data_IF_386274170168
#
_entry.id   IF_386274170168
#
_cell.length_a   1.000
_cell.length_b   1.000
_cell.length_c   1.000
_cell.angle_alpha   90.00
_cell.angle_beta   90.00
_cell.angle_gamma   90.00
#
_symmetry.space_group_name_H-M   'P 1'
#
loop_
_entity.id
_entity.type
_entity.pdbx_description
1 polymer ?
#
# COMPACT_ATOMS: atom_id res chain seq x y z
N UNK A 1 20.07 1.04 -9.74
CA UNK A 1 19.66 1.36 -8.41
C UNK A 1 18.57 1.29 -8.55
N UNK A 2 17.49 1.10 -7.77
CA UNK A 2 16.26 0.69 -7.78
C UNK A 2 15.34 1.29 -6.56
N UNK A 3 14.29 1.55 -6.64
CA UNK A 3 13.69 1.99 -5.44
C UNK A 3 13.20 0.78 -4.25
N UNK A 4 13.23 0.74 -2.92
CA UNK A 4 12.49 -0.33 -2.14
C UNK A 4 11.93 0.38 -0.91
N UNK A 5 10.56 -0.49 -0.69
CA UNK A 5 9.88 0.31 0.47
C UNK A 5 9.52 -1.41 1.25
N UNK A 6 8.78 -1.09 2.30
CA UNK A 6 7.79 -1.57 3.18
C UNK A 6 6.54 -1.85 2.76
N UNK A 7 5.34 -2.31 2.78
CA UNK A 7 4.07 -2.52 2.36
C UNK A 7 3.90 -3.59 3.76
N UNK A 8 3.31 -3.12 4.98
CA UNK A 8 2.35 -3.54 5.79
C UNK A 8 0.96 -3.85 5.47
N UNK A 9 0.68 -5.04 4.86
CA UNK A 9 -0.56 -5.21 4.81
C UNK A 9 -1.77 -5.23 6.63
N UNK A 10 -0.82 -6.09 6.97
CA UNK A 10 -1.54 -5.62 8.52
C UNK A 10 -1.73 -4.51 9.29
N UNK A 11 -1.39 -3.53 8.51
CA UNK A 11 -1.61 -2.01 8.78
C UNK A 11 -1.01 -1.86 10.25
N UNK A 12 -1.81 -0.75 10.94
CA UNK A 12 -1.34 -0.62 11.91
C UNK A 12 -2.28 -1.46 13.57
N UNK A 13 -2.14 -3.08 13.32
CA UNK A 13 -2.58 -3.66 13.87
C UNK A 13 -1.62 -5.10 14.24
N UNK A 14 -2.16 -6.58 14.66
CA UNK A 14 -1.74 -7.04 15.34
C UNK A 14 -0.57 -7.72 14.16
N UNK A 15 1.10 -7.81 14.65
CA UNK A 15 2.09 -7.93 13.97
C UNK A 15 3.27 -9.39 14.60
N UNK A 16 3.25 -10.54 13.71
CA UNK A 16 3.85 -11.60 14.03
C UNK A 16 3.05 -12.66 14.36
N UNK A 17 1.74 -12.39 14.33
CA UNK A 17 0.51 -13.37 15.08
C UNK A 17 0.87 -14.96 14.64
N UNK A 18 1.23 -15.73 15.56
CA UNK A 18 1.36 -17.49 15.17
C UNK A 18 2.81 -17.12 14.42
N UNK A 19 3.95 -16.76 14.61
CA UNK A 19 5.26 -16.82 14.83
C UNK A 19 6.05 -16.60 15.63
N UNK A 20 7.02 -17.49 16.24
CA UNK A 20 7.84 -16.90 17.45
C UNK A 20 8.53 -15.38 17.79
N UNK A 21 8.04 -14.72 17.02
CA UNK A 21 8.32 -12.84 16.92
C UNK A 21 6.89 -12.28 17.68
N UNK A 22 5.79 -12.82 17.84
CA UNK A 22 4.91 -12.56 18.22
C UNK A 22 5.24 -11.88 19.60
N UNK A 23 4.73 -10.84 19.87
CA UNK A 23 5.07 -9.69 21.33
C UNK A 23 6.38 -9.70 21.70
N UNK A 24 7.39 -10.15 21.00
CA UNK A 24 8.70 -9.73 21.85
C UNK A 24 8.70 -8.71 22.03
N UNK A 25 9.09 -8.10 22.99
CA UNK A 25 9.34 -6.84 23.38
C UNK A 25 8.38 -5.39 23.07
N UNK A 26 7.64 -5.57 22.44
CA UNK A 26 6.59 -4.73 22.33
C UNK A 26 5.03 -5.29 21.96
N UNK A 27 4.10 -3.83 22.73
CA UNK A 27 3.17 -3.91 22.37
C UNK A 27 2.81 -3.72 20.75
N UNK A 28 1.80 -4.18 19.96
CA UNK A 28 1.66 -3.57 18.63
C UNK A 28 0.48 -2.47 18.96
N UNK A 29 0.01 -2.28 19.88
CA UNK A 29 -0.94 -1.40 19.96
C UNK A 29 -0.54 -0.14 19.82
N UNK A 30 0.92 -0.50 20.49
CA UNK A 30 1.74 0.97 20.75
C UNK A 30 2.72 1.60 19.75
N UNK A 31 2.82 2.53 19.37
CA UNK A 31 4.18 3.15 18.16
C UNK A 31 5.63 2.88 18.38
N UNK A 32 6.08 2.43 19.50
CA UNK A 32 7.45 1.91 19.89
C UNK A 32 7.63 0.66 18.35
N UNK A 33 6.74 -0.27 18.39
CA UNK A 33 7.08 -1.61 17.47
C UNK A 33 7.39 -0.70 16.23
N UNK A 34 6.34 0.29 15.88
CA UNK A 34 6.67 0.78 14.10
C UNK A 34 7.51 1.85 13.92
N UNK A 35 7.77 2.67 15.00
CA UNK A 35 9.34 3.77 15.18
C UNK A 35 10.23 2.81 15.31
N UNK A 36 10.37 1.55 15.83
CA UNK A 36 11.81 1.09 15.63
C UNK A 36 12.11 0.21 13.74
N UNK A 37 10.69 -0.49 13.52
CA UNK A 37 10.67 -0.51 12.52
C UNK A 37 11.24 0.25 11.18
N UNK A 38 11.05 1.59 11.25
CA UNK A 38 11.08 2.33 10.60
C UNK A 38 12.19 3.29 10.43
N UNK A 39 12.66 2.75 11.62
CA UNK A 39 14.60 3.13 12.11
C UNK A 39 15.53 2.30 10.82
N UNK A 40 14.56 1.20 10.92
CA UNK A 40 15.48 -0.43 10.45
C UNK A 40 15.29 -0.23 8.58
N UNK A 41 14.30 0.75 8.32
CA UNK A 41 13.59 0.74 6.88
C UNK A 41 14.61 2.08 6.34
N UNK A 42 15.03 3.29 7.22
CA UNK A 42 15.62 4.18 6.75
C UNK A 42 16.97 3.99 6.84
N UNK A 43 17.25 3.47 7.68
CA UNK A 43 18.96 2.78 7.90
C UNK A 43 19.45 1.75 6.85
N UNK A 44 18.34 1.03 6.35
CA UNK A 44 18.32 0.20 5.36
C UNK A 44 18.39 0.52 4.22
N UNK A 45 18.07 1.81 3.69
CA UNK A 45 17.91 2.94 2.55
C UNK A 45 16.56 2.66 1.77
N UNK A 46 15.65 2.55 2.54
CA UNK A 46 13.88 2.14 1.91
C UNK A 46 13.74 3.83 1.93
N UNK A 47 12.68 3.87 0.62
CA UNK A 47 12.44 5.08 0.32
C UNK A 47 11.03 5.46 0.97
N UNK A 48 10.05 4.35 1.12
CA UNK A 48 8.95 3.81 1.96
C UNK A 48 8.24 3.52 2.13
N UNK A 49 7.72 3.76 3.85
CA UNK A 49 6.62 2.67 4.36
C UNK A 49 5.39 2.83 4.12
N UNK A 50 4.38 1.85 3.33
CA UNK A 50 2.74 1.90 3.25
C UNK A 50 2.09 1.37 4.23
N UNK A 51 1.52 1.85 5.20
CA UNK A 51 0.39 1.32 6.19
C UNK A 51 -1.14 1.22 4.91
N UNK A 52 -0.98 0.11 4.78
CA UNK A 52 -2.44 -0.34 4.69
C UNK A 52 -3.57 -0.77 5.93
N UNK A 53 -4.66 -0.18 5.32
CA UNK A 53 -6.13 -0.27 6.04
C UNK A 53 -7.14 -0.95 5.71
N UNK A 54 -8.10 -1.52 6.93
CA UNK A 54 -9.46 -1.78 6.17
C UNK A 54 -10.55 -1.34 7.30
N UNK A 55 -11.51 -0.94 7.23
CA UNK A 55 -12.49 -0.50 8.08
C UNK A 55 -13.79 -1.46 8.49
N UNK A 56 -13.48 -2.49 8.35
CA UNK A 56 -14.21 -3.03 9.26
C UNK A 56 -13.58 -4.80 9.33
N UNK A 57 -14.29 -5.83 10.35
CA UNK A 57 -14.13 -6.99 10.66
C UNK A 57 -14.54 -7.96 9.32
N UNK A 58 -13.73 -8.68 8.74
CA UNK A 58 -14.46 -9.50 8.14
C UNK A 58 -14.88 -11.04 8.47
N UNK A 59 -16.61 -10.60 7.79
CA UNK A 59 -17.38 -12.32 8.48
C UNK A 59 -18.04 -12.98 7.01
N UNK A 60 -17.10 -12.34 6.32
CA UNK A 60 -17.97 -12.97 4.60
C UNK A 60 -17.56 -14.50 4.77
N UNK A 61 -16.31 -15.35 4.78
CA UNK A 61 -16.04 -16.37 4.73
C UNK A 61 -16.72 -17.38 6.10
N UNK A 62 -17.88 -18.15 4.89
CA UNK A 62 -18.97 -18.80 6.00
C UNK A 62 -19.80 -18.34 6.78
N UNK A 63 -19.83 -16.68 6.24
CA UNK A 63 -20.92 -15.91 7.78
C UNK A 63 -20.46 -15.33 8.65
N UNK A 64 -19.06 -16.04 9.12
CA UNK A 64 -18.38 -15.65 10.39
C UNK A 64 -16.74 -15.18 10.33
N UNK A 65 -17.02 -14.07 11.16
CA UNK A 65 -15.49 -13.21 12.01
C UNK A 65 -14.72 -14.37 12.52
N UNK A 66 -15.72 -15.84 12.86
CA UNK A 66 -14.10 -16.89 13.56
C UNK A 66 -13.37 -17.05 12.70
N UNK A 67 -12.44 -17.16 11.60
CA UNK A 67 -11.12 -17.86 11.59
C UNK A 67 -10.53 -15.97 11.10
N UNK A 68 -11.28 -14.68 10.99
CA UNK A 68 -10.23 -13.78 10.55
C UNK A 68 -9.97 -13.32 12.26
N UNK A 69 -10.87 -13.01 13.46
CA UNK A 69 -10.49 -13.22 14.35
C UNK A 69 -9.76 -14.08 15.20
N UNK A 70 -9.64 -15.11 15.07
CA UNK A 70 -8.72 -16.89 15.24
C UNK A 70 -7.12 -16.33 14.94
N UNK A 71 -7.42 -15.78 14.05
CA UNK A 71 -5.74 -15.63 13.45
C UNK A 71 -5.38 -14.04 13.37
N UNK A 72 -6.27 -13.19 13.68
CA UNK A 72 -5.53 -11.69 13.62
C UNK A 72 -5.72 -11.29 12.09
N UNK A 73 -6.66 -11.35 11.27
CA UNK A 73 -6.41 -11.16 9.60
C UNK A 73 -7.27 -10.32 9.75
N UNK A 74 -6.71 -9.11 8.89
CA UNK A 74 -7.29 -8.24 8.66
C UNK A 74 -8.00 -7.40 10.05
N UNK A 75 -8.37 -7.97 11.20
CA UNK A 75 -8.61 -7.09 12.32
C UNK A 75 -8.16 -7.71 13.40
N UNK A 76 -7.97 -7.19 14.58
CA UNK A 76 -7.88 -5.72 14.63
C UNK A 76 -7.02 -4.51 14.55
N UNK A 77 -7.43 -4.01 13.92
CA UNK A 77 -6.80 -2.77 13.43
C UNK A 77 -6.89 -1.69 14.14
N UNK A 78 -6.05 -0.79 14.23
CA UNK A 78 -6.21 1.17 14.82
C UNK A 78 -5.82 1.88 13.53
N UNK A 79 -6.34 2.73 13.50
CA UNK A 79 -6.14 4.18 12.88
C UNK A 79 -5.14 4.40 12.14
N UNK A 80 -4.43 3.91 11.23
CA UNK A 80 -2.86 4.09 11.17
C UNK A 80 -2.51 5.95 10.54
N UNK A 81 -3.43 6.97 10.81
CA UNK A 81 -2.87 8.72 10.52
C UNK A 81 -2.77 8.76 12.17
N UNK A 82 -3.39 8.38 13.25
CA UNK A 82 -2.85 8.46 14.48
C UNK A 82 -1.42 8.19 14.45
N UNK A 83 -0.80 7.12 14.06
CA UNK A 83 0.44 6.80 13.92
C UNK A 83 1.22 7.76 13.62
N UNK A 84 1.05 8.22 12.47
CA UNK A 84 2.11 9.20 11.65
C UNK A 84 3.15 9.73 12.06
N UNK A 85 2.26 10.59 13.35
CA UNK A 85 3.31 11.64 13.85
C UNK A 85 4.75 10.97 14.42
N UNK A 86 4.65 10.41 15.35
CA UNK A 86 5.05 9.25 15.93
C UNK A 86 6.69 8.16 15.35
N UNK A 87 6.13 8.12 13.77
CA UNK A 87 6.86 7.66 12.92
C UNK A 87 7.44 8.85 12.16
N UNK A 88 7.18 9.76 11.86
CA UNK A 88 7.53 11.40 11.40
C UNK A 88 8.99 11.59 12.49
N UNK A 89 8.65 11.44 13.85
CA UNK A 89 9.13 11.42 14.87
C UNK A 89 10.38 11.02 15.09
N UNK A 90 10.49 9.95 14.30
CA UNK A 90 11.46 8.09 14.07
C UNK A 90 12.47 8.56 13.27
N UNK A 91 11.93 9.35 12.11
CA UNK A 91 13.24 9.21 11.00
C UNK A 91 13.01 10.74 10.16
N UNK A 92 14.18 10.91 9.08
CA UNK A 92 14.49 12.26 8.43
C UNK A 92 14.07 11.95 7.20
N UNK A 93 14.33 10.64 6.48
CA UNK A 93 14.04 10.59 4.86
C UNK A 93 13.16 9.89 4.57
N UNK A 94 12.64 8.50 5.38
CA UNK A 94 11.40 7.46 5.17
C UNK A 94 10.31 8.42 4.68
N UNK A 95 10.11 7.89 3.47
CA UNK A 95 8.57 8.13 2.77
C UNK A 95 7.08 7.65 4.30
N UNK A 96 6.48 8.11 4.72
CA UNK A 96 5.57 7.55 5.62
C UNK A 96 3.94 7.38 4.94
N UNK A 97 3.67 6.38 4.46
CA UNK A 97 2.06 6.73 3.49
C UNK A 97 1.32 5.65 4.20
N UNK A 98 0.47 6.76 5.15
CA UNK A 98 -0.97 6.39 5.70
C UNK A 98 -1.75 5.48 4.41
N UNK A 99 -2.58 4.85 4.54
CA UNK A 99 -3.87 4.61 3.51
C UNK A 99 -5.22 5.62 3.98
N UNK A 100 -5.43 6.23 3.06
CA UNK A 100 -6.87 7.05 2.72
C UNK A 100 -7.76 6.68 2.18
N UNK A 101 -8.59 6.33 2.53
CA UNK A 101 -10.53 6.10 1.81
C UNK A 101 -11.22 7.12 1.15
N UNK A 102 -10.67 7.37 -0.17
CA UNK A 102 -11.70 8.48 -0.87
C UNK A 102 -13.32 7.98 -0.94
N UNK A 103 -13.34 6.97 -0.78
CA UNK A 103 -14.95 6.33 -0.31
C UNK A 103 -15.63 6.95 1.09
N UNK A 104 -14.93 7.35 2.00
CA UNK A 104 -15.34 7.32 3.88
C UNK A 104 -14.99 8.87 3.93
N UNK A 105 -13.88 8.81 3.73
CA UNK A 105 -13.43 10.48 3.99
C UNK A 105 -14.25 11.63 3.51
N UNK A 106 -14.46 12.94 4.34
CA UNK A 106 -15.51 13.84 3.74
C UNK A 106 -14.13 14.59 2.95
N UNK A 107 -13.62 15.00 2.06
CA UNK A 107 -12.23 16.01 1.41
C UNK A 107 -12.16 16.80 1.95
N UNK A 108 -12.71 17.89 3.11
CA UNK A 108 -12.48 18.86 4.00
C UNK A 108 -11.14 18.30 4.94
N UNK A 109 -11.98 17.05 5.83
CA UNK A 109 -11.30 16.71 6.77
C UNK A 109 -10.28 15.67 6.65
N UNK A 110 -9.89 15.48 5.56
CA UNK A 110 -8.76 14.33 4.82
C UNK A 110 -7.68 15.31 4.35
N UNK A 111 -7.55 16.77 3.95
CA UNK A 111 -7.41 17.97 3.51
C UNK A 111 -6.33 18.17 4.31
N UNK A 112 -7.61 18.81 5.37
CA UNK A 112 -7.20 19.30 6.70
C UNK A 112 -6.01 18.40 7.74
N UNK A 113 -6.15 17.35 7.93
CA UNK A 113 -5.38 16.51 8.59
C UNK A 113 -3.95 15.94 7.61
N UNK A 114 -4.25 15.71 6.34
CA UNK A 114 -3.01 15.63 6.03
C UNK A 114 -2.11 16.50 5.43
N UNK A 115 -2.47 18.17 5.35
CA UNK A 115 -2.25 19.29 5.13
C UNK A 115 -0.88 19.76 6.73
N UNK A 116 -1.84 18.87 7.54
CA UNK A 116 -1.35 19.09 9.10
C UNK A 116 -0.06 18.44 9.39
N UNK A 117 0.03 16.75 8.58
CA UNK A 117 0.67 15.57 8.84
C UNK A 117 2.24 16.09 7.82
N UNK A 118 1.50 16.99 6.95
CA UNK A 118 2.78 17.64 5.70
C UNK A 118 3.66 18.34 6.82
N UNK A 119 3.26 19.37 7.01
CA UNK A 119 3.69 20.14 7.88
C UNK A 119 4.51 19.73 9.14
N UNK A 120 4.22 18.51 9.50
CA UNK A 120 5.31 17.58 10.92
C UNK A 120 6.58 16.98 10.00
N UNK A 121 6.08 17.16 8.75
CA UNK A 121 6.99 15.80 8.00
C UNK A 121 8.07 16.33 7.15
N UNK A 122 8.13 17.83 6.89
CA UNK A 122 9.56 18.32 6.25
C UNK A 122 9.54 17.36 5.17
N UNK A 123 8.48 17.04 4.33
CA UNK A 123 8.58 16.96 2.98
C UNK A 123 8.25 15.14 3.06
N UNK A 124 8.18 14.58 3.93
CA UNK A 124 8.42 13.10 4.14
C UNK A 124 6.68 12.15 4.06
N UNK A 125 6.37 13.18 4.22
CA UNK A 125 4.31 12.38 4.24
C UNK A 125 3.91 12.01 2.38
N UNK A 126 3.24 10.80 2.67
CA UNK A 126 2.27 10.25 1.95
C UNK A 126 1.42 10.17 2.09
N UNK A 127 0.50 9.48 0.88
CA UNK A 127 -0.76 9.22 1.25
C UNK A 127 -1.68 8.13 0.50
N UNK A 128 -1.75 7.00 0.85
CA UNK A 128 -2.50 5.66 -0.05
C UNK A 128 -3.92 5.97 -0.43
N UNK A 129 -4.13 6.32 -1.97
CA UNK A 129 -5.62 6.62 -1.64
C UNK A 129 -6.27 5.55 -2.13
N UNK A 130 -7.19 5.04 -1.33
CA UNK A 130 -7.84 3.89 -1.87
C UNK A 130 -9.67 4.03 -1.68
N UNK A 131 -9.83 3.19 -2.76
CA UNK A 131 -11.62 3.41 -3.22
C UNK A 131 -12.70 2.49 -2.16
N UNK A 132 -11.88 1.33 -1.49
CA UNK A 132 -12.44 0.39 -0.50
C UNK A 132 -13.31 -0.52 -1.40
N UNK A 133 -13.01 -1.99 -1.44
CA UNK A 133 -14.02 -2.82 -1.90
C UNK A 133 -14.92 -3.24 -1.45
N UNK A 134 -15.16 -3.12 0.38
CA UNK A 134 -16.01 -4.17 1.11
C UNK A 134 -17.11 -3.32 1.60
N UNK A 135 -18.47 -4.27 1.19
CA UNK A 135 -19.59 -4.12 1.35
C UNK A 135 -19.78 -3.82 2.85
N UNK A 136 -19.42 -4.48 3.58
CA UNK A 136 -19.36 -4.53 4.98
C UNK A 136 -18.57 -2.88 5.36
N UNK A 137 -17.51 -2.71 4.87
CA UNK A 137 -17.23 -1.57 5.06
C UNK A 137 -18.08 -0.39 5.03
N UNK A 138 -18.94 -0.21 4.18
CA UNK A 138 -19.89 0.62 3.98
C UNK A 138 -20.97 0.72 4.28
N UNK A 139 -21.09 -0.39 5.53
CA UNK A 139 -22.33 -0.32 6.00
C UNK A 139 -21.93 0.24 7.15
N UNK A 140 -20.78 0.47 8.21
CA UNK A 140 -19.74 0.69 8.76
C UNK A 140 -20.37 2.49 8.72
N UNK A 141 -20.01 2.91 7.22
CA UNK A 141 -20.60 4.31 7.09
C UNK A 141 -21.73 4.79 7.08
N UNK A 142 -23.28 3.87 6.93
CA UNK A 142 -24.77 3.92 7.09
C UNK A 142 -25.19 4.12 5.83
N UNK A 143 -24.03 3.11 5.07
CA UNK A 143 -24.28 2.74 3.46
C UNK A 143 -25.13 1.42 3.16
N UNK A 144 -25.99 1.01 2.65
CA UNK A 144 -26.17 -0.28 2.27
C UNK A 144 -25.57 -1.16 1.68
N UNK A 145 -24.39 -0.53 0.69
CA UNK A 145 -23.41 -1.78 0.22
C UNK A 145 -22.57 -0.60 -0.43
N UNK A 146 -21.53 -0.96 -1.26
CA UNK A 146 -20.63 -0.32 -1.69
C UNK A 146 -21.64 0.49 -3.05
N UNK A 147 -21.00 1.47 -3.67
CA UNK A 147 -21.38 2.04 -5.46
C UNK A 147 -20.55 1.25 -5.87
N UNK A 148 -21.36 1.33 -7.40
CA UNK A 148 -20.47 0.68 -8.75
C UNK A 148 -18.76 0.92 -8.60
N UNK A 149 -18.37 -0.16 -9.05
CA UNK A 149 -16.46 -0.35 -9.09
C UNK A 149 -15.79 1.18 -9.80
N UNK A 150 -16.66 1.25 -11.26
CA UNK A 150 -16.13 2.20 -11.66
C UNK A 150 -16.61 4.11 -11.08
N UNK A 151 -17.94 3.47 -10.92
CA UNK A 151 -18.05 4.96 -9.77
C UNK A 151 -17.27 5.46 -8.41
N UNK A 152 -16.94 4.21 -7.90
CA UNK A 152 -16.09 4.30 -6.99
C UNK A 152 -14.81 5.22 -6.90
N UNK A 153 -14.36 4.79 -8.64
CA UNK A 153 -13.40 5.59 -8.59
C UNK A 153 -13.50 7.10 -9.35
N UNK A 154 -14.79 7.11 -9.77
CA UNK A 154 -15.05 8.56 -10.26
C UNK A 154 -15.35 9.79 -9.26
N UNK A 155 -15.78 9.12 -7.96
CA UNK A 155 -15.84 9.76 -6.97
C UNK A 155 -14.13 9.86 -5.72
N UNK A 156 -13.27 9.10 -6.73
CA UNK A 156 -11.60 9.00 -6.00
C UNK A 156 -11.70 10.07 -6.58
N UNK A 157 -11.71 10.39 -8.06
CA UNK A 157 -11.03 11.59 -8.98
C UNK A 157 -11.40 12.96 -8.45
N UNK A 158 -12.88 13.14 -8.17
CA UNK A 158 -13.37 14.33 -7.31
C UNK A 158 -12.93 14.64 -6.02
N UNK A 159 -12.94 13.34 -5.31
CA UNK A 159 -11.84 13.49 -3.73
C UNK A 159 -10.41 13.94 -4.05
N UNK A 160 -9.85 13.80 -4.94
CA UNK A 160 -8.40 13.73 -5.31
C UNK A 160 -8.61 15.34 -5.63
N UNK A 161 -9.75 16.01 -6.66
CA UNK A 161 -9.41 17.39 -7.15
C UNK A 161 -9.71 18.41 -5.54
N UNK A 162 -10.42 18.08 -5.35
CA UNK A 162 -11.46 18.48 -4.10
C UNK A 162 -10.58 19.12 -2.84
N UNK A 163 -9.54 17.87 -2.76
CA UNK A 163 -8.29 18.34 -1.59
C UNK A 163 -7.42 18.91 -1.76
N UNK A 164 -6.23 18.73 -3.14
CA UNK A 164 -5.83 19.23 -3.80
C UNK A 164 -6.31 20.80 -4.23
N UNK A 165 -7.50 21.43 -4.56
CA UNK A 165 -8.20 22.53 -4.58
C UNK A 165 -8.16 23.46 -3.09
N UNK A 166 -8.59 22.58 -2.12
CA UNK A 166 -8.19 23.05 -0.62
C UNK A 166 -6.97 23.46 -0.25
N UNK A 167 -5.92 22.48 -0.84
CA UNK A 167 -4.43 22.95 -0.28
C UNK A 167 -4.12 24.21 -1.53
N UNK A 168 -4.33 24.38 -2.16
CA UNK A 168 -4.07 25.44 -3.35
C UNK A 168 -5.18 27.07 -2.61
N UNK A 169 -5.88 26.88 -1.95
CA UNK A 169 -6.77 27.63 -1.46
C UNK A 169 -6.72 29.08 -0.85
N UNK A 170 -5.32 29.14 -0.42
CA UNK A 170 -4.03 30.13 -0.58
C UNK A 170 -3.19 30.73 -1.19
N UNK A 171 -3.38 31.18 -1.96
CA UNK A 171 -2.18 31.68 -2.66
C UNK A 171 -0.61 31.64 -2.08
N UNK A 172 0.32 31.49 -3.29
CA UNK A 172 1.93 31.84 -2.86
C UNK A 172 2.13 33.53 -2.22
N UNK A 173 2.74 33.30 -0.90
CA UNK A 173 2.71 34.59 -0.54
C UNK A 173 1.34 35.16 0.52
N UNK A 174 0.34 34.30 0.94
CA UNK A 174 -0.93 34.87 1.05
C UNK A 174 -0.40 34.69 2.85
N UNK A 175 0.61 34.62 3.32
CA UNK A 175 1.21 34.30 5.06
C UNK A 175 2.15 35.85 4.81
N UNK A 176 1.64 36.60 5.30
CA UNK A 176 2.48 37.37 5.66
C UNK A 176 4.00 37.89 7.09
N UNK A 177 2.84 37.42 7.89
CA UNK A 177 3.53 37.44 9.35
C UNK A 177 4.19 38.92 9.38
N UNK A 178 3.87 39.86 9.03
CA UNK A 178 4.25 40.95 9.35
C UNK A 178 3.74 41.63 11.26
N UNK A 179 4.80 41.35 11.93
CA UNK A 179 4.86 42.05 13.59
C UNK A 179 4.86 43.41 13.49
N UNK A 180 4.94 43.86 12.44
CA UNK A 180 5.50 45.66 13.05
C UNK A 180 3.64 46.29 12.30
N UNK A 181 3.15 45.49 11.57
CA UNK A 181 1.61 45.95 11.05
C UNK A 181 0.79 45.04 11.99
N UNK A 182 0.87 44.47 12.47
CA UNK A 182 -0.30 43.40 12.76
C UNK A 182 -0.68 42.09 11.83
N UNK A 183 -0.13 42.37 10.98
CA UNK A 183 -1.33 41.45 10.11
C UNK A 183 -0.32 39.95 9.71
N UNK A 184 -1.04 38.90 9.91
CA UNK A 184 -0.31 37.42 9.45
C UNK A 184 -0.34 36.98 8.06
N UNK A 185 -1.89 37.69 7.76
CA UNK A 185 -1.76 37.10 6.14
C UNK A 185 -2.67 38.09 5.19
N UNK A 186 -2.41 38.14 3.92
CA UNK A 186 -3.03 38.64 2.86
C UNK A 186 -4.60 38.17 2.91
N UNK A 187 -5.85 38.45 3.28
CA UNK A 187 -6.99 37.88 2.75
C UNK A 187 -7.86 38.04 1.49
N UNK A 188 -6.61 39.00 0.56
CA UNK A 188 -7.48 38.91 -0.47
C UNK A 188 -6.41 37.86 -1.36
N UNK A 189 -5.55 37.10 -0.82
CA UNK A 189 -5.45 35.67 -1.35
C UNK A 189 -5.75 34.81 -0.59
N UNK A 190 -6.15 34.49 -0.06
CA UNK A 190 -7.60 33.41 0.43
C UNK A 190 -8.47 33.17 0.22
N UNK A 191 -9.25 32.20 -0.71
CA UNK A 191 -10.10 31.84 -1.18
C UNK A 191 -11.37 30.63 -1.54
N UNK A 192 -12.12 31.22 -1.11
CA UNK A 192 -12.78 29.58 -0.67
C UNK A 192 -13.02 29.01 -2.23
N UNK A 193 -13.01 27.68 -2.45
CA UNK A 193 -13.04 26.75 -3.71
C UNK A 193 -14.31 26.57 -4.35
N UNK A 194 -15.75 27.05 -3.48
CA UNK A 194 -16.79 26.59 -4.04
C UNK A 194 -17.12 25.43 -4.88
N UNK A 195 -16.76 24.49 -4.55
CA UNK A 195 -16.41 23.28 -5.57
C UNK A 195 -18.50 22.10 -5.04
N UNK A 196 -18.82 22.25 -6.14
CA UNK A 196 -20.26 21.48 -6.54
C UNK A 196 -20.00 20.50 -7.23
N UNK A 197 -19.54 19.19 -6.67
CA UNK A 197 -19.55 18.12 -8.08
C UNK A 197 -21.09 17.22 -7.51
N UNK A 198 -20.31 16.00 -8.11
CA UNK A 198 -21.39 14.57 -8.71
C UNK A 198 -21.71 14.19 -6.83
N UNK A 199 -20.15 14.07 -6.46
CA UNK A 199 -20.09 13.29 -5.08
C UNK A 199 -19.92 14.55 -3.43
N UNK A 200 -19.55 15.48 -4.27
CA UNK A 200 -19.15 16.25 -2.61
C UNK A 200 -19.40 17.96 -2.80
N UNK A 201 -19.86 18.39 -1.94
CA UNK A 201 -19.73 20.00 -2.20
C UNK A 201 -19.19 20.61 -0.92
N UNK A 202 -18.55 21.48 -1.57
CA UNK A 202 -17.47 22.08 -0.52
C UNK A 202 -17.32 23.54 -0.71
N UNK A 203 -17.27 24.52 0.66
CA UNK A 203 -17.20 25.56 0.38
C UNK A 203 -15.78 26.31 0.53
N UNK A 204 -14.76 25.54 1.34
CA UNK A 204 -13.55 26.35 1.38
C UNK A 204 -13.29 27.70 1.96
N UNK A 205 -12.42 28.37 1.97
CA UNK A 205 -11.01 27.61 2.30
C UNK A 205 -10.47 26.88 2.88
N UNK A 206 -9.75 26.07 2.90
CA UNK A 206 -9.34 24.95 3.61
C UNK A 206 -8.67 26.01 5.16
N UNK A 207 -8.49 25.53 6.25
CA UNK A 207 -7.99 26.38 7.53
C UNK A 207 -6.96 26.11 8.21
N UNK A 208 -5.92 25.47 7.13
CA UNK A 208 -4.43 25.07 7.88
C UNK A 208 -3.67 26.06 6.98
N UNK A 209 -2.34 26.27 7.34
CA UNK A 209 -1.17 27.27 6.97
C UNK A 209 -1.22 26.48 5.63
N UNK A 210 -0.18 27.23 4.60
CA UNK A 210 -0.36 26.99 3.05
C UNK A 210 0.72 25.64 2.88
N UNK A 211 0.27 24.78 2.24
CA UNK A 211 1.40 23.33 1.87
C UNK A 211 2.71 23.91 1.43
N UNK A 212 3.93 23.76 1.69
CA UNK A 212 5.64 24.03 1.28
C UNK A 212 5.37 22.72 0.08
N UNK A 213 4.72 21.86 0.15
CA UNK A 213 4.71 20.40 -0.71
C UNK A 213 3.68 19.69 -0.93
N UNK A 214 3.29 19.19 -1.71
CA UNK A 214 1.80 18.24 -1.59
C UNK A 214 2.41 16.86 -1.09
N UNK A 215 1.76 15.88 -0.48
CA UNK A 215 2.15 14.91 -0.38
C UNK A 215 2.48 13.89 -0.82
N UNK A 216 3.19 13.13 -1.03
CA UNK A 216 3.26 11.89 -2.38
C UNK A 216 2.20 11.09 -2.13
N UNK A 217 1.60 11.48 -3.22
CA UNK A 217 0.41 10.06 -3.23
C UNK A 217 0.74 8.59 -4.53
N UNK A 218 0.26 7.86 -3.66
CA UNK A 218 0.59 6.62 -3.62
C UNK A 218 -0.95 5.16 -3.76
N UNK A 219 -1.03 4.71 -4.74
CA UNK A 219 -2.34 3.89 -5.51
C UNK A 219 -2.33 2.22 -5.81
N UNK A 220 -3.25 1.93 -5.29
CA UNK A 220 -2.70 0.16 -5.89
C UNK A 220 -4.00 -0.36 -6.95
N UNK A 221 -4.43 0.66 -7.88
CA UNK A 221 -5.56 -0.07 -8.48
C UNK A 221 -5.17 -0.84 -9.64
N UNK A 222 -5.90 -1.87 -9.61
CA UNK A 222 -5.14 -2.75 -10.77
C UNK A 222 -6.09 -2.96 -11.80
N UNK A 223 -7.30 -3.05 -11.99
CA UNK A 223 -8.22 -2.52 -12.83
C UNK A 223 -7.75 -1.86 -13.87
N UNK A 224 -8.98 -1.77 -14.95
CA UNK A 224 -8.57 -1.03 -16.14
C UNK A 224 -9.07 0.56 -15.86
N UNK A 225 -9.92 0.97 -14.88
CA UNK A 225 -10.36 2.36 -14.31
C UNK A 225 -9.17 2.56 -13.05
N UNK A 226 -8.61 1.57 -12.01
CA UNK A 226 -7.65 1.92 -11.44
C UNK A 226 -5.77 2.10 -11.73
N UNK A 227 -5.86 1.67 -12.94
CA UNK A 227 -4.81 1.98 -13.57
C UNK A 227 -5.15 3.52 -14.29
N UNK A 228 -6.13 3.85 -15.37
CA UNK A 228 -6.40 5.36 -15.21
C UNK A 228 -6.54 5.99 -14.16
N UNK A 229 -6.43 6.20 -13.14
CA UNK A 229 -6.50 6.72 -11.59
C UNK A 229 -5.13 6.74 -11.42
N UNK A 230 -4.03 5.56 -11.08
CA UNK A 230 -2.78 5.64 -11.22
C UNK A 230 -1.79 6.63 -11.89
N UNK A 231 -2.27 6.70 -13.32
CA UNK A 231 -1.55 7.01 -13.87
C UNK A 231 -1.61 8.68 -14.28
N UNK A 232 -2.67 8.91 -13.93
CA UNK A 232 -3.45 10.54 -13.80
C UNK A 232 -2.93 10.72 -12.10
N UNK A 233 -2.57 10.43 -11.44
CA UNK A 233 -3.07 10.88 -10.03
C UNK A 233 -1.57 10.78 -9.22
N UNK A 234 -1.06 8.84 -9.23
CA UNK A 234 -0.08 9.04 -8.29
C UNK A 234 1.14 9.02 -8.74
N UNK A 235 2.33 9.21 -7.89
CA UNK A 235 3.24 9.23 -7.93
C UNK A 235 4.41 7.91 -7.80
N UNK A 236 4.01 6.80 -6.88
CA UNK A 236 4.17 5.51 -6.60
C UNK A 236 2.50 4.80 -7.02
N UNK A 237 2.70 3.84 -8.56
CA UNK A 237 1.73 2.59 -8.34
C UNK A 237 2.29 1.39 -7.43
N UNK A 238 1.78 0.81 -6.44
CA UNK A 238 1.71 -0.47 -6.07
C UNK A 238 0.77 -1.24 -6.93
N UNK A 239 2.11 -2.17 -7.59
CA UNK A 239 1.67 -3.63 -8.19
C UNK A 239 1.85 -4.86 -7.36
N UNK A 240 1.20 -5.41 -7.66
CA UNK A 240 0.60 -6.94 -7.42
C UNK A 240 1.27 -7.87 -8.62
N UNK A 241 1.56 -7.27 -9.76
CA UNK A 241 1.89 -8.36 -11.47
C UNK A 241 3.09 -9.11 -11.03
N UNK A 242 3.17 -10.30 -11.85
CA UNK A 242 4.16 -11.22 -11.85
C UNK A 242 4.42 -11.64 -12.83
N UNK A 243 5.54 -12.44 -12.42
CA UNK A 243 6.16 -12.77 -13.99
C UNK A 243 6.72 -11.61 -14.84
N UNK A 244 7.64 -11.39 -15.13
CA UNK A 244 8.77 -10.48 -15.98
C UNK A 244 7.70 -10.17 -17.14
N UNK A 245 6.90 -10.79 -17.49
CA UNK A 245 5.93 -10.23 -18.38
C UNK A 245 4.95 -9.31 -17.97
N UNK A 246 4.37 -9.93 -16.68
CA UNK A 246 3.04 -9.73 -16.18
C UNK A 246 3.49 -8.34 -15.30
N UNK A 247 4.92 -8.23 -14.98
CA UNK A 247 5.69 -7.23 -14.69
C UNK A 247 5.23 -5.89 -15.59
N UNK A 248 6.36 -6.07 -16.93
CA UNK A 248 6.42 -5.68 -18.07
C UNK A 248 4.97 -4.57 -18.42
N UNK A 249 3.79 -5.33 -18.66
CA UNK A 249 2.81 -5.66 -18.99
C UNK A 249 1.82 -4.39 -18.39
N UNK A 250 1.89 -4.65 -16.42
CA UNK A 250 1.60 -3.82 -15.55
C UNK A 250 2.30 -2.26 -16.02
N UNK A 251 3.33 -2.08 -15.50
CA UNK A 251 4.26 -0.94 -15.44
C UNK A 251 3.89 -0.09 -17.10
N UNK A 252 3.49 -0.72 -18.63
CA UNK A 252 3.31 -0.05 -18.90
C UNK A 252 2.08 0.50 -19.56
N UNK A 253 1.31 -0.10 -19.51
CA UNK A 253 -0.35 0.39 -18.84
C UNK A 253 0.04 1.70 -17.59
N UNK A 254 0.57 1.61 -16.87
CA UNK A 254 0.57 2.96 -16.05
C UNK A 254 1.11 3.96 -16.51
N UNK A 255 2.12 3.40 -17.04
CA UNK A 255 2.84 4.36 -17.93
C UNK A 255 2.39 5.37 -19.35
N UNK A 256 1.60 4.39 -19.61
CA UNK A 256 0.56 4.59 -20.77
C UNK A 256 -0.45 5.67 -20.35
N UNK A 257 -1.06 5.20 -18.99
CA UNK A 257 -2.06 6.00 -18.85
C UNK A 257 -1.74 7.37 -18.06
N UNK A 258 -0.71 7.46 -17.69
CA UNK A 258 -0.01 8.89 -17.03
C UNK A 258 0.37 9.84 -18.51
N UNK A 259 1.21 9.31 -19.78
CA UNK A 259 1.27 9.83 -20.57
C UNK A 259 -0.24 10.52 -21.63
N UNK A 260 -1.13 9.62 -21.00
CA UNK A 260 -2.63 9.99 -21.99
C UNK A 260 -3.10 11.33 -20.67
N UNK A 261 -2.75 11.20 -19.62
CA UNK A 261 -3.05 12.45 -18.67
C UNK A 261 -2.40 14.00 -18.95
N UNK A 262 -1.30 13.78 -19.67
CA UNK A 262 -0.42 14.54 -20.30
C UNK A 262 0.68 14.72 -19.16
N UNK A 263 1.16 13.58 -17.94
CA UNK A 263 2.30 13.78 -17.59
C UNK A 263 3.12 12.75 -17.94
N UNK A 264 4.75 13.21 -17.16
CA UNK A 264 5.73 12.56 -17.77
C UNK A 264 5.63 11.21 -17.10
N UNK A 265 5.78 10.00 -17.87
CA UNK A 265 5.36 8.58 -17.28
C UNK A 265 6.46 8.43 -16.65
N UNK A 266 7.57 8.98 -16.67
CA UNK A 266 9.17 8.50 -15.59
C UNK A 266 8.59 9.51 -14.41
N UNK A 267 7.84 10.18 -14.17
CA UNK A 267 6.64 10.19 -12.54
C UNK A 267 6.26 9.87 -11.69
N UNK A 268 5.98 8.46 -12.63
CA UNK A 268 5.17 7.72 -12.31
C UNK A 268 5.87 6.21 -11.63
N UNK A 269 6.69 5.98 -10.35
CA UNK A 269 7.47 4.52 -9.97
C UNK A 269 6.35 3.59 -9.38
N UNK A 270 6.44 2.44 -10.49
CA UNK A 270 5.85 1.54 -10.54
C UNK A 270 6.41 0.05 -9.19
N UNK A 271 5.74 0.35 -7.89
CA UNK A 271 6.73 -0.57 -7.34
C UNK A 271 6.09 -1.80 -6.72
N UNK A 272 6.86 -3.25 -7.57
CA UNK A 272 5.81 -4.35 -7.55
C UNK A 272 5.89 -5.06 -6.08
N UNK A 273 5.05 -5.25 -5.50
CA UNK A 273 5.18 -5.99 -4.13
C UNK A 273 5.68 -7.62 -3.60
N UNK A 274 6.09 -7.96 -3.44
CA UNK A 274 7.20 -9.12 -3.23
C UNK A 274 7.36 -9.60 -1.04
N UNK A 275 7.09 -10.69 -0.77
CA UNK A 275 7.33 -11.15 0.21
C UNK A 275 8.77 -12.17 0.51
N UNK A 276 9.86 -11.41 1.08
CA UNK A 276 11.06 -12.35 0.83
C UNK A 276 11.07 -13.13 2.17
N UNK A 277 11.58 -14.64 1.73
CA UNK A 277 12.33 -15.39 3.02
C UNK A 277 13.44 -15.62 2.86
N UNK A 278 14.51 -15.55 3.65
CA UNK A 278 15.67 -15.23 3.82
C UNK A 278 16.20 -16.69 4.31
N UNK A 279 16.29 -17.76 3.26
CA UNK A 279 17.42 -18.87 4.52
C UNK A 279 18.37 -19.29 4.01
N UNK A 280 18.89 -20.11 4.72
CA UNK A 280 20.53 -20.25 4.40
C UNK A 280 21.00 -20.88 3.43
N UNK A 281 20.55 -21.82 2.52
CA UNK A 281 21.22 -22.43 1.45
C UNK A 281 19.65 -23.06 0.45
N UNK A 282 19.96 -23.13 -0.61
CA UNK A 282 18.87 -23.30 -1.64
C UNK A 282 18.35 -25.15 -1.43
N UNK A 283 18.73 -25.80 -0.55
CA UNK A 283 18.19 -27.30 0.42
C UNK A 283 17.32 -26.96 1.19
N UNK A 284 17.22 -25.83 2.10
CA UNK A 284 16.74 -25.00 3.01
C UNK A 284 15.50 -24.70 2.17
N UNK A 285 15.85 -24.13 1.11
CA UNK A 285 14.70 -22.79 0.07
C UNK A 285 13.69 -24.46 -0.72
N UNK A 286 14.24 -25.14 -0.80
CA UNK A 286 13.12 -26.20 -1.50
C UNK A 286 12.07 -26.97 -0.29
N UNK A 287 12.64 -27.33 0.86
CA UNK A 287 12.50 -28.15 1.72
C UNK A 287 11.21 -26.84 2.68
N UNK A 288 11.54 -25.84 2.35
CA UNK A 288 10.29 -24.67 3.01
C UNK A 288 9.60 -24.94 1.65
N UNK A 289 9.60 -24.79 0.08
CA UNK A 289 8.04 -24.72 -0.60
C UNK A 289 7.94 -26.19 -0.45
N UNK A 290 8.45 -26.88 -0.36
CA UNK A 290 7.87 -28.05 -0.16
C UNK A 290 6.58 -28.22 0.94
N UNK A 291 6.92 -28.40 2.31
CA UNK A 291 6.56 -27.96 3.18
C UNK A 291 5.55 -27.02 3.66
N UNK A 292 5.38 -25.87 2.69
CA UNK A 292 4.19 -24.68 2.81
C UNK A 292 3.45 -25.32 1.34
N UNK A 293 3.59 -26.19 0.65
CA UNK A 293 3.06 -27.13 -0.29
C UNK A 293 2.12 -27.71 0.50
N UNK A 294 2.11 -28.57 1.39
CA UNK A 294 1.50 -29.18 2.38
C UNK A 294 0.49 -28.44 2.97
N UNK A 295 -0.82 -27.74 2.59
CA UNK A 295 -2.19 -26.71 3.45
C UNK A 295 -2.22 -28.03 4.40
N UNK A 296 -1.88 -27.21 5.81
CA UNK A 296 -2.99 -27.50 6.94
C UNK A 296 -4.32 -26.82 6.95
N UNK A 297 -5.08 -27.55 7.51
CA UNK A 297 -6.62 -26.90 7.42
C UNK A 297 -6.60 -25.19 7.91
N UNK A 298 -5.64 -25.06 8.77
CA UNK A 298 -5.67 -23.66 8.81
C UNK A 298 -5.24 -22.71 7.82
N UNK A 299 -4.41 -23.16 7.19
CA UNK A 299 -3.81 -22.79 6.07
C UNK A 299 -4.49 -22.54 4.98
N UNK A 300 -5.19 -23.64 4.58
CA UNK A 300 -6.60 -23.48 4.17
C UNK A 300 -7.75 -21.99 4.44
N UNK A 301 -8.54 -22.49 5.26
CA UNK A 301 -9.09 -21.37 5.97
C UNK A 301 -8.79 -19.95 6.09
N UNK A 302 -6.75 -19.82 6.44
CA UNK A 302 -6.62 -18.55 6.30
C UNK A 302 -6.74 -18.10 4.90
N UNK A 303 -5.92 -18.59 3.66
CA UNK A 303 -6.54 -18.24 2.34
C UNK A 303 -7.88 -17.98 1.89
N UNK A 304 -8.83 -19.01 2.06
CA UNK A 304 -9.69 -18.46 1.78
C UNK A 304 -10.63 -17.64 2.24
N UNK A 305 -10.50 -17.23 3.37
CA UNK A 305 -11.26 -16.32 4.20
C UNK A 305 -10.65 -14.81 3.95
N UNK A 306 -9.07 -14.36 3.66
CA UNK A 306 -8.34 -13.70 2.98
C UNK A 306 -9.25 -13.49 1.51
N UNK A 307 -9.35 -14.11 0.60
CA UNK A 307 -9.87 -14.01 -0.89
C UNK A 307 -11.67 -14.12 -0.98
N UNK A 308 -12.14 -14.94 0.21
CA UNK A 308 -13.28 -14.00 0.71
C UNK A 308 -13.90 -12.90 0.56
N UNK A 309 -12.75 -12.23 1.63
CA UNK A 309 -13.29 -10.90 2.36
C UNK A 309 -12.93 -9.72 1.51
N UNK A 310 -11.57 -10.34 0.21
CA UNK A 310 -10.97 -9.13 -0.39
C UNK A 310 -12.32 -9.26 -2.03
N UNK A 311 -12.81 -10.24 -1.90
CA UNK A 311 -13.63 -10.32 -3.31
C UNK A 311 -15.10 -10.36 -2.79
N UNK A 312 -15.55 -10.15 -1.49
CA UNK A 312 -16.77 -10.62 -1.00
C UNK A 312 -17.40 -11.78 -1.55
N UNK A 313 -16.47 -12.57 -2.00
CA UNK A 313 -17.89 -14.20 -2.36
C UNK A 313 -17.10 -15.11 -1.20
N UNK A 314 -18.00 -15.36 -0.98
CA UNK A 314 -17.71 -16.67 0.22
C UNK A 314 -17.26 -17.81 -0.38
N UNK A 315 -15.95 -18.09 -0.68
CA UNK A 315 -14.87 -19.27 -0.91
C UNK A 315 -15.24 -20.61 0.03
N UNK A 316 -16.20 -20.77 1.11
CA UNK A 316 -16.25 -21.85 1.52
C UNK A 316 -17.52 -22.44 1.13
N UNK A 317 -18.45 -22.18 0.35
CA UNK A 317 -19.16 -22.38 -0.97
C UNK A 317 -18.66 -23.75 -1.46
N UNK A 318 -16.74 -22.92 -2.10
CA UNK A 318 -16.74 -23.80 -3.23
C UNK A 318 -15.68 -25.46 -2.64
N UNK A 319 -16.36 -26.64 -3.24
CA UNK A 319 -15.16 -27.53 -3.25
C UNK A 319 -14.07 -27.19 -3.58
N UNK A 320 -13.27 -27.89 -3.14
CA UNK A 320 -11.18 -27.72 -2.81
C UNK A 320 -10.89 -28.06 -4.04
N UNK A 321 -11.85 -29.42 -4.70
CA UNK A 321 -11.05 -30.66 -5.04
C UNK A 321 -12.19 -30.42 -6.50
N UNK A 322 -12.65 -29.90 -6.68
CA UNK A 322 -13.73 -29.29 -8.08
C UNK A 322 -12.59 -28.11 -8.86
N UNK A 323 -12.25 -27.84 -10.28
CA UNK A 323 -12.49 -26.39 -10.72
C UNK A 323 -12.82 -25.20 -9.95
N UNK A 324 -11.80 -23.90 -9.65
CA UNK A 324 -12.81 -23.11 -9.30
C UNK A 324 -13.59 -22.35 -10.46
N UNK A 325 -14.82 -21.74 -10.51
CA UNK A 325 -15.58 -21.36 -11.73
C UNK A 325 -15.32 -20.17 -12.08
N UNK A 326 -15.50 -19.53 -13.15
CA UNK A 326 -15.43 -18.55 -13.31
C UNK A 326 -16.40 -17.06 -12.64
N UNK A 327 -15.31 -16.46 -11.82
CA UNK A 327 -15.96 -15.29 -10.94
C UNK A 327 -15.78 -13.83 -11.37
N UNK A 328 -16.72 -12.89 -11.26
CA UNK A 328 -16.83 -11.77 -11.10
C UNK A 328 -17.23 -10.89 -9.54
N UNK A 329 -16.53 -9.93 -9.32
CA UNK A 329 -16.94 -9.06 -7.93
C UNK A 329 -16.96 -7.59 -8.58
N UNK A 330 -17.77 -7.15 -7.68
CA UNK A 330 -17.53 -5.53 -7.54
C UNK A 330 -16.91 -5.06 -6.47
N UNK A 331 -16.06 -5.90 -6.20
CA UNK A 331 -14.56 -5.22 -4.74
C UNK A 331 -13.02 -4.95 -5.56
N UNK A 332 -12.39 -6.09 -4.96
CA UNK A 332 -11.30 -5.86 -6.00
C UNK A 332 -11.28 -7.04 -6.99
N UNK A 333 -11.57 -6.63 -7.87
CA UNK A 333 -11.31 -7.45 -9.49
C UNK A 333 -10.03 -7.64 -9.62
N UNK A 334 -9.26 -6.62 -9.33
CA UNK A 334 -7.63 -7.78 -9.73
C UNK A 334 -6.96 -8.66 -9.03
N UNK A 335 -7.59 -8.39 -7.34
CA UNK A 335 -7.32 -9.34 -6.80
C UNK A 335 -7.74 -10.80 -6.62
N UNK A 336 -9.29 -10.74 -7.19
CA UNK A 336 -9.82 -11.88 -7.89
C UNK A 336 -9.38 -12.96 -8.68
N UNK A 337 -8.70 -12.01 -9.83
CA UNK A 337 -8.26 -12.35 -11.19
C UNK A 337 -6.45 -12.82 -10.71
N UNK A 338 -5.74 -12.08 -9.96
CA UNK A 338 -4.59 -12.79 -9.75
C UNK A 338 -4.78 -13.83 -8.85
N UNK A 339 -5.72 -14.14 -7.70
CA UNK A 339 -5.86 -15.43 -6.85
C UNK A 339 -6.49 -16.58 -8.03
N UNK A 340 -7.22 -16.40 -9.00
CA UNK A 340 -7.66 -17.19 -10.22
C UNK A 340 -6.81 -17.67 -10.95
N UNK A 341 -5.27 -16.90 -11.40
CA UNK A 341 -3.86 -16.85 -12.26
C UNK A 341 -2.95 -17.63 -11.50
N UNK A 342 -3.26 -18.13 -10.20
CA UNK A 342 -2.16 -18.64 -9.70
C UNK A 342 -1.72 -19.74 -9.66
N UNK A 343 -2.52 -20.62 -10.72
CA UNK A 343 -2.76 -22.34 -11.19
C UNK A 343 -2.76 -21.74 -12.54
N UNK A 344 -2.38 -22.82 -13.31
CA UNK A 344 -3.04 -22.88 -14.78
C UNK A 344 -4.61 -22.86 -14.97
N UNK A 345 -5.16 -22.65 -15.91
CA UNK A 345 -6.67 -22.38 -15.94
C UNK A 345 -7.64 -23.87 -16.01
N UNK A 346 -7.89 -24.16 -15.42
CA UNK A 346 -9.23 -25.19 -15.40
C UNK A 346 -8.12 -26.18 -13.81
N UNK A 347 -7.71 -25.70 -12.82
CA UNK A 347 -6.93 -26.27 -12.15
C UNK A 347 -7.90 -26.54 -10.71
N UNK A 348 -7.83 -26.97 -9.84
CA UNK A 348 -8.90 -27.01 -8.86
C UNK A 348 -8.24 -26.12 -7.67
N UNK A 349 -9.43 -25.93 -7.20
CA UNK A 349 -8.98 -24.57 -6.05
C UNK A 349 -8.26 -24.86 -5.10
N UNK A 350 -7.95 -26.17 -4.41
CA UNK A 350 -6.87 -26.65 -3.31
C UNK A 350 -5.36 -26.53 -4.87
N UNK A 351 -5.41 -26.61 -5.44
CA UNK A 351 -4.10 -26.53 -6.37
C UNK A 351 -3.68 -25.18 -6.35
N UNK A 352 -4.71 -24.09 -6.69
CA UNK A 352 -4.52 -22.73 -6.46
C UNK A 352 -3.96 -22.64 -4.92
N UNK A 353 -4.36 -22.87 -4.02
CA UNK A 353 -3.59 -22.57 -2.56
C UNK A 353 -2.49 -23.41 -2.53
N UNK A 354 -2.12 -24.43 -3.23
CA UNK A 354 -1.03 -25.05 -3.04
C UNK A 354 0.06 -24.02 -3.52
N UNK A 355 -0.16 -23.68 -4.83
CA UNK A 355 0.72 -23.09 -5.94
C UNK A 355 0.88 -21.47 -5.06
N UNK A 356 -0.10 -21.31 -4.40
CA UNK A 356 -0.08 -19.77 -4.04
C UNK A 356 1.12 -19.79 -2.57
N UNK A 357 0.65 -20.82 -1.65
CA UNK A 357 1.55 -21.25 -1.35
C UNK A 357 3.27 -21.28 -1.11
N UNK A 358 3.37 -22.22 -2.37
CA UNK A 358 4.45 -22.61 -3.04
C UNK A 358 5.28 -21.79 -2.89
N UNK A 359 4.79 -20.25 -3.51
CA UNK A 359 5.49 -19.24 -3.84
C UNK A 359 5.38 -18.71 -5.45
N UNK A 360 4.10 -19.13 -5.93
CA UNK A 360 3.30 -18.70 -6.76
C UNK A 360 2.70 -17.50 -6.71
N UNK A 361 2.87 -17.02 -5.22
CA UNK A 361 1.53 -15.79 -5.14
C UNK A 361 2.67 -14.22 -4.73
N UNK A 362 2.60 -13.66 -3.56
CA UNK A 362 3.86 -12.84 -3.10
C UNK A 362 5.00 -13.44 -2.69
N UNK A 363 5.49 -14.49 -2.38
CA UNK A 363 6.30 -14.64 -1.82
C UNK A 363 7.42 -15.43 -2.19
N UNK A 364 9.00 -14.90 -2.05
CA UNK A 364 9.77 -15.20 -2.65
C UNK A 364 11.17 -16.14 -1.76
N UNK A 365 10.72 -17.58 -2.10
CA UNK A 365 12.06 -18.03 -0.71
C UNK A 365 12.96 -18.07 -1.28
N UNK A 366 14.26 -17.99 -0.87
CA UNK A 366 15.86 -17.92 -1.58
C UNK A 366 16.85 -17.77 -0.30
N UNK A 367 17.79 -18.27 -0.86
CA UNK A 367 19.07 -17.50 -0.35
C UNK A 367 19.29 -16.38 -0.27
N UNK A 368 20.01 -15.18 0.22
CA UNK A 368 20.52 -13.98 -0.26
C UNK A 368 21.04 -13.66 -1.51
N UNK A 369 21.75 -14.36 -1.72
CA UNK A 369 22.18 -14.26 -3.45
C UNK A 369 20.96 -14.34 -4.72
N UNK A 370 20.13 -15.98 -4.54
CA UNK A 370 19.15 -16.00 -5.27
C UNK A 370 17.94 -15.06 -5.25
N UNK A 371 17.64 -14.20 -4.06
CA UNK A 371 16.87 -12.98 -3.82
C UNK A 371 17.12 -11.82 -4.60
N UNK A 372 18.47 -11.26 -4.36
CA UNK A 372 19.31 -10.59 -4.67
C UNK A 372 19.45 -10.67 -6.60
N UNK A 373 19.91 -12.30 -7.15
CA UNK A 373 20.09 -12.16 -8.57
C UNK A 373 18.34 -11.89 -9.08
N UNK A 374 17.41 -12.57 -8.50
CA UNK A 374 15.85 -12.02 -9.00
C UNK A 374 15.55 -11.06 -8.78
N UNK A 375 15.96 -9.94 -8.17
CA UNK A 375 15.88 -8.34 -8.19
C UNK A 375 16.17 -7.55 -8.61
N UNK A 376 17.61 -7.95 -9.52
CA UNK A 376 18.36 -7.63 -10.24
C UNK A 376 17.83 -7.85 -11.86
N UNK A 377 17.82 -9.35 -11.77
CA UNK A 377 17.22 -9.71 -13.26
C UNK A 377 15.76 -9.03 -13.42
N UNK A 378 14.96 -9.30 -13.09
CA UNK A 378 13.43 -9.04 -12.70
C UNK A 378 13.67 -7.33 -12.64
N UNK A 379 14.30 -6.57 -12.41
CA UNK A 379 14.24 -4.87 -12.44
C UNK A 379 15.20 -4.51 -13.62
N UNK A 380 16.12 -5.32 -13.77
CA UNK A 380 16.66 -5.07 -15.32
C UNK A 380 15.45 -5.05 -16.44
N UNK A 381 14.81 -5.82 -16.24
CA UNK A 381 14.58 -6.64 -17.37
C UNK A 381 13.05 -6.11 -17.02
N UNK A 382 12.02 -5.29 -16.47
CA UNK A 382 10.67 -4.91 -16.56
C UNK A 382 10.85 -3.32 -16.52
N UNK A 383 11.98 -2.52 -16.53
CA UNK A 383 12.49 -0.99 -16.90
C UNK A 383 12.51 -0.60 -14.95
N UNK A 384 12.44 -1.65 -14.07
CA UNK A 384 13.68 -1.36 -13.20
C UNK A 384 13.34 0.27 -12.31
N UNK A 385 11.54 0.26 -12.32
CA UNK A 385 11.54 1.33 -10.43
C UNK A 385 12.15 0.80 -9.26
N UNK A 386 11.40 -0.46 -9.00
CA UNK A 386 11.44 -0.89 -7.38
C UNK A 386 10.58 -2.24 -7.35
N UNK A 387 10.37 -2.50 -5.85
CA UNK A 387 10.07 -3.16 -5.13
C UNK A 387 10.04 -2.53 -3.96
N UNK A 388 8.33 -3.76 -3.52
CA UNK A 388 7.93 -3.06 -1.93
C UNK A 388 8.21 -4.64 -1.44
N UNK A 389 9.36 -4.62 -0.54
CA UNK A 389 9.15 -5.65 0.52
C UNK A 389 7.66 -5.91 1.66
N UNK A 390 7.43 -6.69 1.66
CA UNK A 390 5.83 -7.18 2.25
C UNK A 390 5.84 -8.02 3.64
N UNK A 391 5.40 -8.04 5.01
CA UNK A 391 5.35 -8.77 5.48
C UNK A 391 5.17 -8.05 7.10
N UNK A 392 5.25 -8.94 8.45
CA UNK A 392 5.41 -8.15 9.55
C UNK A 392 6.27 -7.22 9.95
N UNK A 393 5.97 -6.43 10.61
CA UNK A 393 6.92 -5.21 10.99
C UNK A 393 7.91 -5.65 12.28
N UNK A 394 7.34 -7.03 12.62
CA UNK A 394 8.21 -7.60 14.06
C UNK A 394 9.50 -7.19 14.09
N UNK A 395 10.27 -7.69 14.77
CA UNK A 395 12.07 -7.62 15.13
C UNK A 395 12.47 -8.60 14.32
N UNK A 396 11.99 -9.83 14.32
CA UNK A 396 12.60 -11.27 13.39
C UNK A 396 12.04 -10.80 11.90
N UNK A 397 11.10 -10.66 11.70
CA UNK A 397 10.62 -10.30 10.08
C UNK A 397 11.42 -8.86 9.68
N UNK A 398 11.24 -8.13 9.93
CA UNK A 398 11.65 -7.01 9.93
C UNK A 398 13.97 -7.04 9.63
N UNK A 399 14.36 -7.60 10.79
CA UNK A 399 16.06 -7.96 10.88
C UNK A 399 16.18 -8.93 9.79
N UNK A 400 15.43 -10.49 10.18
CA UNK A 400 15.60 -11.41 9.02
C UNK A 400 15.69 -11.41 7.44
N UNK A 401 14.91 -10.06 7.38
CA UNK A 401 15.37 -9.30 5.72
C UNK A 401 16.49 -8.86 5.55
N UNK A 402 16.16 -7.53 6.41
CA UNK A 402 17.04 -6.44 5.84
C UNK A 402 18.42 -6.47 6.48
N UNK A 403 19.03 -6.57 7.29
CA UNK A 403 20.24 -7.68 8.15
C UNK A 403 20.68 -8.08 7.03
N UNK A 404 20.66 -8.82 6.62
CA UNK A 404 20.94 -10.04 5.52
C UNK A 404 20.90 -9.55 3.70
N UNK A 405 19.56 -9.04 3.34
CA UNK A 405 19.66 -8.23 1.82
C UNK A 405 20.45 -6.92 1.61
N UNK A 406 20.72 -6.34 2.83
CA UNK A 406 20.87 -4.93 2.69
C UNK A 406 22.34 -4.49 2.43
N UNK A 407 23.20 -5.39 2.74
CA UNK A 407 24.51 -5.36 2.53
C UNK A 407 24.63 -5.86 1.00
N UNK A 408 24.23 -6.64 0.76
CA UNK A 408 23.82 -7.59 -0.62
C UNK A 408 23.42 -6.87 -1.88
N UNK A 409 22.47 -5.90 -1.70
CA UNK A 409 21.75 -5.22 -2.54
C UNK A 409 22.84 -3.72 -2.80
N UNK A 410 23.33 -3.57 -1.75
CA UNK A 410 24.38 -2.32 -1.55
C UNK A 410 26.06 -2.89 -2.54
N UNK A 411 26.20 -4.09 -1.84
CA UNK A 411 27.40 -4.57 -3.23
C UNK A 411 26.78 -4.83 -4.67
N UNK A 412 26.29 -4.88 -4.79
CA UNK A 412 25.69 -4.55 -6.45
C UNK A 412 24.92 -3.34 -6.75
N UNK A 413 24.96 -2.29 -6.14
CA UNK A 413 24.54 -1.34 -7.16
C UNK A 413 23.08 -1.26 -6.68
N UNK A 414 22.42 -2.06 -6.23
CA UNK A 414 20.81 -1.80 -6.34
C UNK A 414 19.87 -1.03 -5.73
N UNK A 415 20.95 -0.72 -4.24
CA UNK A 415 20.13 -0.18 -2.93
C UNK A 415 20.50 1.24 -2.87
N UNK A 416 20.14 2.29 -2.61
CA UNK A 416 21.10 3.53 -2.11
C UNK A 416 22.17 3.19 -1.00
N UNK A 417 22.96 3.92 -0.96
CA UNK A 417 23.82 4.38 0.01
C UNK A 417 23.58 5.24 1.22
N UNK A 418 23.28 6.56 1.02
CA UNK A 418 22.38 7.51 1.49
C UNK A 418 21.33 8.17 1.17
N UNK A 419 20.40 9.33 1.80
CA UNK A 419 19.59 10.03 0.89
C UNK A 419 20.33 11.08 0.64
N UNK A 420 19.25 11.96 -0.50
CA UNK A 420 19.97 13.10 -0.55
C UNK A 420 18.55 13.89 0.58
N UNK A 421 18.96 15.71 0.37
CA UNK A 421 18.17 16.28 1.13
C UNK A 421 16.93 16.93 0.63
N UNK A 422 16.34 16.53 -0.51
CA UNK A 422 14.98 17.25 -1.49
C UNK A 422 13.72 16.47 -1.10
N UNK A 423 13.83 15.88 0.09
CA UNK A 423 12.80 15.33 0.95
C UNK A 423 11.89 13.90 0.06
N UNK A 424 10.81 13.40 0.17
CA UNK A 424 10.55 11.83 -0.42
C UNK A 424 10.35 11.54 -1.89
N UNK A 425 9.47 13.37 -2.08
CA UNK A 425 9.19 12.97 -3.56
C UNK A 425 10.48 13.21 -4.36
N UNK A 426 11.43 14.02 -3.91
CA UNK A 426 13.10 13.69 -4.91
C UNK A 426 13.34 12.58 -4.92
N UNK A 427 13.23 12.08 -3.66
CA UNK A 427 14.31 10.41 -3.09
C UNK A 427 13.86 9.62 -4.54
N UNK A 428 12.73 9.46 -4.60
CA UNK A 428 11.76 8.77 -5.44
C UNK A 428 12.31 9.23 -7.21
N UNK A 429 13.03 10.56 -7.46
CA UNK A 429 13.10 10.75 -8.62
C UNK A 429 14.72 10.72 -9.24
N UNK A 430 14.94 10.59 -7.33
CA UNK A 430 16.20 10.38 -7.96
C UNK A 430 17.09 8.91 -8.24
N UNK A 431 17.91 9.27 -9.67
CA UNK A 431 17.69 8.22 -10.86
C UNK A 431 16.93 7.26 -11.78
#
# INVERSE_FOLDING_TARGET
MLHFGWFVGHGFGVQGWGTPGYGLGYDWKKPALYQDAVRAFEQSGLDLFIIEDSLTVPDTYGGSAEVSLAHASFAPKHDPLALVPYLLSATEHLGIVPTVSASFYPPFTAARLLATLQHFSEGQLGWNVVTSGSDLAAQNYGLDQQIEHDLRYEKAEEFVDVVRRLWRSWEPGAVLEDVSAGVFADHTKVHPINHQGDFFKVRGPLNTAPLPEEPVLVQAGASPRGKAFAGGHADVAIALARGVDGMKSYRDSIRAEAAKAGRNPDDVKVLFVLKPTVVGSAAEAEELRAQRRELTQRDIDSQLNSISYLSVIDFKQFDLDAPLPELSTNSNQGTLEHFAKAAPPGSTLREILQARSGGAGDSIIGTVDEIADYLESTGSEVGGDGFLFSGFVDPVTVHGVLDKLTPELRRRGLLRKSYGNGGFRQNLLDF
#
